data_IF_071313688768
#
_entry.id   IF_071313688768
#
_cell.length_a   1.000
_cell.length_b   1.000
_cell.length_c   1.000
_cell.angle_alpha   90.00
_cell.angle_beta   90.00
_cell.angle_gamma   90.00
#
_symmetry.space_group_name_H-M   'P 1'
#
loop_
_entity.id
_entity.type
_entity.pdbx_description
1 polymer ?
#
# COMPACT_ATOMS: atom_id res chain seq x y z
N UNK A 1 -7.37 -3.10 -5.78
CA UNK A 1 -6.30 -4.78 -6.38
C UNK A 1 -5.29 -4.54 -4.95
N UNK A 2 -5.41 -5.88 -4.60
CA UNK A 2 -4.40 -5.99 -3.28
C UNK A 2 -3.14 -6.20 -3.63
N UNK A 3 -2.29 -4.98 -3.08
CA UNK A 3 -0.39 -5.21 -3.08
C UNK A 3 0.11 -5.78 -3.66
N UNK A 4 0.31 -7.32 -3.22
CA UNK A 4 0.19 -8.41 -3.71
C UNK A 4 0.07 -8.98 -5.05
N UNK A 5 -0.68 -8.70 -5.66
CA UNK A 5 -1.46 -8.51 -7.10
C UNK A 5 -0.75 -7.55 -7.95
N UNK A 6 -0.52 -6.44 -7.87
CA UNK A 6 0.60 -5.70 -8.44
C UNK A 6 1.93 -5.95 -8.28
N UNK A 7 2.46 -6.17 -7.23
CA UNK A 7 3.90 -7.21 -7.11
C UNK A 7 4.33 -7.91 -8.28
N UNK A 8 3.27 -8.97 -8.14
CA UNK A 8 3.65 -10.34 -9.16
C UNK A 8 3.01 -9.75 -10.58
N UNK A 9 2.46 -9.31 -10.78
CA UNK A 9 2.63 -8.58 -12.12
C UNK A 9 3.77 -7.59 -12.76
N UNK A 10 4.13 -7.13 -11.62
CA UNK A 10 5.28 -6.38 -12.14
C UNK A 10 6.49 -7.54 -12.23
N UNK A 11 6.98 -8.57 -11.22
CA UNK A 11 7.74 -8.96 -11.24
C UNK A 11 7.72 -10.20 -12.99
N UNK A 12 6.48 -10.09 -13.23
CA UNK A 12 6.14 -10.48 -14.80
C UNK A 12 7.15 -10.18 -15.76
N UNK A 13 6.42 -8.73 -15.98
CA UNK A 13 7.07 -7.77 -16.37
C UNK A 13 8.94 -7.46 -16.66
N UNK A 14 9.32 -7.69 -15.25
CA UNK A 14 10.80 -7.43 -15.33
C UNK A 14 11.64 -8.73 -15.92
N UNK A 15 11.24 -9.39 -15.39
CA UNK A 15 11.66 -10.72 -15.86
C UNK A 15 11.41 -11.14 -17.68
N UNK A 16 10.52 -11.04 -18.40
CA UNK A 16 10.44 -10.55 -19.30
C UNK A 16 11.40 -9.76 -20.12
N UNK A 17 11.50 -8.17 -19.74
CA UNK A 17 12.32 -7.28 -19.83
C UNK A 17 13.81 -7.71 -19.83
N UNK A 18 14.02 -8.16 -18.40
CA UNK A 18 15.45 -8.82 -17.95
C UNK A 18 16.01 -10.12 -19.47
N UNK A 19 15.34 -11.42 -19.76
CA UNK A 19 15.35 -12.24 -20.77
C UNK A 19 15.50 -11.66 -21.80
N UNK A 20 14.88 -10.53 -22.16
CA UNK A 20 14.82 -9.87 -23.36
C UNK A 20 16.38 -9.37 -23.75
N UNK A 21 16.96 -8.34 -22.69
CA UNK A 21 18.08 -7.85 -22.35
C UNK A 21 19.54 -8.94 -22.32
N UNK A 22 18.68 -9.48 -21.84
CA UNK A 22 19.85 -10.86 -21.84
C UNK A 22 20.53 -11.50 -22.95
N UNK A 23 19.45 -11.79 -23.84
CA UNK A 23 19.68 -12.45 -25.27
C UNK A 23 20.44 -11.38 -26.18
N UNK A 24 19.85 -10.27 -26.10
CA UNK A 24 19.91 -9.22 -27.10
C UNK A 24 21.42 -8.99 -26.56
N UNK A 25 22.10 -9.00 -25.27
CA UNK A 25 23.48 -8.57 -24.92
C UNK A 25 24.30 -10.04 -25.10
N UNK A 26 23.88 -11.25 -25.18
CA UNK A 26 24.78 -12.56 -25.26
C UNK A 26 24.75 -12.14 -27.23
N UNK A 27 24.15 -11.97 -27.39
CA UNK A 27 23.91 -11.63 -29.23
C UNK A 27 25.17 -11.15 -29.69
N UNK A 28 25.63 -9.62 -28.89
CA UNK A 28 26.42 -8.44 -28.94
C UNK A 28 28.00 -9.27 -28.44
N UNK A 29 27.88 -10.63 -27.73
CA UNK A 29 29.09 -10.53 -27.05
C UNK A 29 29.31 -11.63 -28.51
N UNK A 30 28.56 -12.54 -29.00
CA UNK A 30 29.04 -13.22 -30.15
C UNK A 30 29.24 -12.45 -31.85
N UNK A 31 29.21 -11.19 -31.86
CA UNK A 31 29.42 -10.20 -32.84
C UNK A 31 31.01 -9.85 -32.71
N UNK A 32 31.50 -10.46 -31.22
CA UNK A 32 33.05 -9.86 -31.42
C UNK A 32 34.15 -10.39 -32.02
N UNK A 33 34.94 -10.07 -32.48
CA UNK A 33 36.09 -10.67 -33.54
C UNK A 33 36.74 -12.30 -32.47
N UNK A 34 36.58 -13.39 -33.46
CA UNK A 34 37.42 -14.54 -32.49
C UNK A 34 38.71 -14.35 -31.74
N UNK A 35 40.06 -13.39 -32.35
CA UNK A 35 40.75 -13.04 -31.87
C UNK A 35 40.54 -12.28 -30.65
N UNK A 36 39.45 -11.98 -30.18
CA UNK A 36 38.86 -10.97 -28.85
C UNK A 36 38.27 -11.73 -27.85
N UNK A 37 38.74 -13.49 -28.00
CA UNK A 37 37.59 -14.12 -27.20
C UNK A 37 37.40 -14.24 -26.22
N UNK A 38 38.22 -13.67 -25.29
CA UNK A 38 38.75 -13.29 -23.89
C UNK A 38 37.88 -12.53 -23.27
N UNK A 39 37.54 -11.74 -24.20
CA UNK A 39 36.32 -10.79 -23.83
C UNK A 39 34.83 -11.21 -24.02
N UNK A 40 34.98 -11.89 -24.86
CA UNK A 40 33.47 -12.70 -24.94
C UNK A 40 33.10 -13.28 -23.70
N UNK A 41 34.40 -14.52 -23.26
CA UNK A 41 34.31 -15.16 -21.95
C UNK A 41 33.75 -14.70 -21.13
N UNK A 42 34.92 -13.25 -20.76
CA UNK A 42 34.53 -12.65 -19.07
C UNK A 42 33.60 -11.91 -19.41
N UNK A 43 32.79 -11.33 -20.36
CA UNK A 43 31.10 -10.60 -20.46
C UNK A 43 29.92 -11.83 -20.14
N UNK A 44 30.12 -13.23 -20.52
CA UNK A 44 29.37 -14.43 -20.50
C UNK A 44 29.60 -14.42 -19.00
N UNK A 45 30.81 -14.72 -18.38
CA UNK A 45 30.88 -14.95 -16.92
C UNK A 45 30.28 -13.98 -16.28
N UNK A 46 30.44 -12.80 -16.07
CA UNK A 46 29.32 -11.71 -15.36
C UNK A 46 28.00 -11.50 -15.84
N UNK A 47 28.02 -11.87 -17.46
CA UNK A 47 26.04 -12.15 -17.54
C UNK A 47 25.62 -13.35 -16.54
N UNK A 48 26.37 -14.51 -16.41
CA UNK A 48 26.22 -15.24 -15.23
C UNK A 48 25.85 -15.03 -14.40
N UNK A 49 26.47 -14.09 -13.78
CA UNK A 49 26.74 -13.30 -12.56
C UNK A 49 25.19 -13.12 -11.83
N UNK A 50 25.36 -12.32 -13.23
CA UNK A 50 23.65 -11.35 -12.88
C UNK A 50 22.28 -11.88 -13.52
N UNK A 51 22.63 -13.22 -13.92
CA UNK A 51 21.01 -14.01 -13.79
C UNK A 51 21.13 -14.53 -12.70
N UNK A 52 22.43 -15.08 -12.19
CA UNK A 52 21.84 -15.63 -10.58
C UNK A 52 21.54 -14.91 -9.29
N UNK A 53 22.19 -13.38 -9.77
CA UNK A 53 21.47 -12.17 -8.62
C UNK A 53 19.99 -11.75 -9.28
N UNK A 54 19.82 -11.42 -10.64
CA UNK A 54 18.24 -11.74 -11.24
C UNK A 54 17.76 -12.77 -10.34
N UNK A 55 17.73 -13.78 -10.34
CA UNK A 55 16.83 -14.80 -10.05
C UNK A 55 16.58 -14.79 -8.73
N UNK A 56 17.92 -14.82 -7.65
CA UNK A 56 17.80 -14.37 -6.13
C UNK A 56 16.60 -13.62 -6.05
N UNK A 57 16.76 -12.12 -6.69
CA UNK A 57 15.90 -11.00 -6.50
C UNK A 57 14.80 -11.65 -6.72
N UNK A 58 14.10 -12.24 -7.92
CA UNK A 58 12.85 -12.23 -7.77
C UNK A 58 12.22 -13.29 -7.07
N UNK A 59 13.31 -14.40 -6.85
CA UNK A 59 12.73 -15.35 -6.05
C UNK A 59 12.44 -14.75 -4.44
N UNK A 60 13.03 -13.90 -3.94
CA UNK A 60 12.78 -13.40 -2.44
C UNK A 60 11.94 -12.38 -3.11
N UNK A 61 11.76 -10.93 -3.79
CA UNK A 61 10.57 -10.51 -3.81
C UNK A 61 9.22 -11.49 -4.31
N UNK A 62 8.99 -12.45 -4.88
CA UNK A 62 7.94 -13.34 -4.82
C UNK A 62 7.63 -14.14 -3.38
N UNK A 63 8.73 -14.57 -2.58
CA UNK A 63 8.26 -15.01 -1.55
C UNK A 63 7.95 -13.84 -0.30
N UNK A 64 8.32 -12.63 -0.68
CA UNK A 64 8.00 -11.71 -0.01
C UNK A 64 6.19 -11.13 -0.23
N UNK A 65 6.07 -11.01 -1.50
CA UNK A 65 4.68 -10.39 -2.18
C UNK A 65 3.52 -12.02 -1.80
N UNK A 66 4.04 -12.95 -1.61
CA UNK A 66 3.42 -14.23 -1.37
C UNK A 66 2.82 -14.39 0.34
N UNK A 67 4.20 -14.01 1.04
CA UNK A 67 4.06 -14.16 2.45
C UNK A 67 2.98 -12.58 3.11
N UNK A 68 2.90 -11.67 2.00
CA UNK A 68 2.25 -10.35 2.54
C UNK A 68 0.41 -10.95 1.91
N UNK A 69 0.70 -11.77 1.02
CA UNK A 69 -0.85 -11.93 0.84
C UNK A 69 -1.45 -12.56 1.81
N UNK A 70 -0.56 -13.89 2.07
CA UNK A 70 -1.23 -14.39 3.38
C UNK A 70 -1.60 -13.83 4.71
N UNK A 71 -0.68 -13.08 5.23
CA UNK A 71 -1.02 -11.85 6.30
C UNK A 71 -2.02 -11.04 5.97
N UNK A 72 -2.44 -10.58 4.66
CA UNK A 72 -3.31 -9.42 4.73
C UNK A 72 -4.27 -10.57 4.56
N UNK A 73 -4.49 -11.42 3.95
CA UNK A 73 -5.89 -12.53 4.17
C UNK A 73 -6.28 -13.03 5.94
N UNK A 74 -4.85 -13.48 6.49
CA UNK A 74 -5.75 -13.58 7.98
C UNK A 74 -5.97 -12.12 8.74
N UNK A 75 -5.29 -11.32 8.23
CA UNK A 75 -5.54 -9.84 9.09
C UNK A 75 -7.13 -9.51 9.09
N UNK A 76 -7.72 -9.75 7.55
CA UNK A 76 -9.03 -9.61 7.15
C UNK A 76 -9.64 -10.19 7.68
N UNK A 77 -9.85 -11.45 7.91
CA UNK A 77 -10.36 -12.75 8.70
C UNK A 77 -10.19 -12.49 10.15
N UNK A 78 -9.11 -12.15 10.82
CA UNK A 78 -9.39 -11.59 12.21
C UNK A 78 -10.30 -10.33 12.47
N UNK A 79 -10.55 -9.66 11.85
CA UNK A 79 -10.75 -8.33 11.45
C UNK A 79 -12.87 -8.86 11.44
N UNK A 80 -12.39 -9.50 10.82
CA UNK A 80 -14.14 -9.80 10.71
C UNK A 80 -14.60 -10.44 11.44
N UNK A 81 -13.60 -11.89 12.19
CA UNK A 81 -14.25 -12.23 13.49
C UNK A 81 -14.64 -11.06 14.67
N UNK A 82 -13.77 -10.56 14.77
CA UNK A 82 -13.59 -9.34 15.79
C UNK A 82 -14.63 -8.53 15.49
N UNK A 83 -15.37 -8.00 14.50
CA UNK A 83 -16.20 -6.95 14.44
C UNK A 83 -17.71 -8.21 14.71
N UNK A 84 -17.86 -8.93 14.22
CA UNK A 84 -18.80 -10.13 14.78
C UNK A 84 -18.69 -10.35 15.85
N UNK A 85 -17.96 -11.07 17.11
CA UNK A 85 -17.74 -10.75 18.14
C UNK A 85 -18.28 -9.97 18.96
N UNK A 86 -18.05 -8.24 18.06
CA UNK A 86 -18.30 -6.49 19.26
C UNK A 86 -19.77 -6.70 18.72
N UNK A 87 -20.38 -7.05 17.68
CA UNK A 87 -21.60 -7.12 17.14
C UNK A 87 -22.82 -8.07 18.14
N UNK A 88 -21.95 -8.91 18.88
CA UNK A 88 -22.50 -10.03 19.27
C UNK A 88 -22.68 -9.59 20.87
N UNK A 89 -21.61 -9.20 21.32
CA UNK A 89 -21.64 -8.66 22.57
C UNK A 89 -22.98 -7.36 22.78
N UNK A 90 -22.31 -6.55 21.41
CA UNK A 90 -23.79 -5.18 21.96
C UNK A 90 -24.83 -5.29 22.02
N UNK A 91 -24.96 -6.47 21.36
CA UNK A 91 -26.73 -7.40 21.20
C UNK A 91 -27.17 -7.62 21.95
N UNK A 92 -26.16 -8.75 22.56
CA UNK A 92 -26.45 -9.25 23.88
C UNK A 92 -26.61 -8.27 25.12
N UNK A 93 -26.19 -7.27 25.04
CA UNK A 93 -26.18 -6.20 25.91
C UNK A 93 -27.32 -5.35 26.04
N UNK A 94 -27.90 -5.38 25.15
CA UNK A 94 -28.88 -4.88 24.96
C UNK A 94 -30.20 -5.62 25.04
N UNK A 95 -30.11 -6.86 24.41
CA UNK A 95 -31.27 -7.57 25.12
C UNK A 95 -31.02 -7.86 26.71
N UNK A 96 -30.24 -8.15 27.15
CA UNK A 96 -30.41 -7.81 28.68
C UNK A 96 -30.76 -6.99 29.28
N UNK A 97 -30.65 -5.38 28.79
CA UNK A 97 -31.17 -4.20 29.67
C UNK A 97 -32.82 -4.83 28.71
N UNK A 98 -33.14 -5.11 28.18
CA UNK A 98 -34.63 -5.20 27.37
C UNK A 98 -34.89 -6.10 28.50
N UNK A 99 -34.79 -6.66 28.47
CA UNK A 99 -35.15 -7.91 29.41
C UNK A 99 -35.22 -7.73 30.93
N UNK A 100 -34.38 -6.70 31.14
CA UNK A 100 -34.40 -5.90 32.57
C UNK A 100 -35.27 -5.08 32.70
N UNK A 101 -35.90 -4.54 31.63
CA UNK A 101 -36.64 -3.69 31.72
C UNK A 101 -38.39 -4.29 31.79
N UNK A 102 -38.08 -5.39 31.29
CA UNK A 102 -39.81 -6.10 31.17
C UNK A 102 -39.98 -7.12 32.32
N UNK A 103 -38.97 -7.49 32.91
CA UNK A 103 -39.01 -8.11 34.49
C UNK A 103 -39.44 -6.78 35.44
N UNK A 104 -38.85 -5.99 35.52
CA UNK A 104 -39.55 -4.13 36.32
C UNK A 104 -40.80 -4.14 36.01
N UNK A 105 -41.16 -4.11 34.50
CA UNK A 105 -42.47 -3.89 34.15
C UNK A 105 -43.51 -4.95 34.68
N UNK A 106 -42.85 -6.70 34.78
CA UNK A 106 -44.29 -7.21 34.90
C UNK A 106 -44.09 -7.15 36.52
N UNK A 107 -42.87 -6.87 37.38
CA UNK A 107 -43.04 -6.57 38.73
C UNK A 107 -44.22 -6.27 39.01
N UNK A 108 -44.11 -4.53 38.19
CA UNK A 108 -44.89 -3.54 38.58
C UNK A 108 -46.63 -4.45 38.54
N UNK A 109 -46.67 -4.53 37.64
CA UNK A 109 -48.15 -5.56 36.91
C UNK A 109 -48.64 -6.28 38.35
N UNK A 110 -47.45 -7.05 38.95
CA UNK A 110 -47.78 -7.94 39.76
C UNK A 110 -47.83 -7.41 41.06
N UNK A 111 -47.87 -6.26 41.37
CA UNK A 111 -48.02 -5.57 42.68
C UNK A 111 -49.21 -4.44 42.19
N UNK A 112 -49.39 -3.95 40.88
CA UNK A 112 -50.84 -3.32 40.90
C UNK A 112 -51.98 -4.32 41.16
N UNK A 113 -52.09 -5.59 40.85
CA UNK A 113 -52.61 -6.84 40.81
C UNK A 113 -52.68 -7.02 42.74
N UNK A 114 -52.03 -7.04 43.35
CA UNK A 114 -52.21 -7.02 44.80
C UNK A 114 -52.69 -5.62 45.25
N UNK A 115 -52.48 -5.14 45.03
CA UNK A 115 -53.46 -4.11 45.74
C UNK A 115 -54.00 -2.82 44.48
N UNK A 116 -55.34 -3.13 44.48
CA UNK A 116 -56.06 -2.94 43.06
C UNK A 116 -56.44 -1.26 43.60
N UNK A 117 -56.60 -0.65 44.70
CA UNK A 117 -57.14 0.49 45.36
C UNK A 117 -56.31 1.73 44.75
N UNK A 118 -54.95 1.60 43.80
CA UNK A 118 -53.95 2.83 44.20
C UNK A 118 -54.18 3.00 42.64
N UNK A 119 -54.96 2.56 41.88
CA UNK A 119 -55.37 3.13 40.00
C UNK A 119 -55.39 4.53 39.79
N UNK A 120 -54.02 5.35 40.01
CA UNK A 120 -54.08 6.98 39.23
C UNK A 120 -52.82 6.39 38.61
N UNK A 121 -52.92 6.11 37.17
CA UNK A 121 -51.79 6.12 37.07
C UNK A 121 -51.72 5.54 35.43
N UNK A 122 -52.99 5.03 34.78
CA UNK A 122 -53.32 4.61 33.74
C UNK A 122 -52.74 5.16 32.47
N UNK A 123 -53.39 6.63 32.34
CA UNK A 123 -52.38 7.64 31.58
C UNK A 123 -50.75 7.94 31.32
N UNK A 124 -50.65 7.51 33.13
CA UNK A 124 -49.33 7.75 33.29
C UNK A 124 -48.24 6.43 32.14
N UNK A 125 -49.23 5.42 32.04
CA UNK A 125 -48.53 4.46 31.53
C UNK A 125 -49.03 4.42 29.79
N UNK A 126 -49.87 4.66 29.54
CA UNK A 126 -50.21 5.32 28.02
C UNK A 126 -49.06 6.10 27.03
N UNK A 127 -48.78 7.03 28.20
CA UNK A 127 -47.71 8.27 27.62
C UNK A 127 -46.44 7.92 27.84
N UNK A 128 -45.82 7.14 28.81
CA UNK A 128 -44.71 6.01 28.29
C UNK A 128 -44.57 5.30 27.38
N UNK A 129 -45.67 4.56 26.99
CA UNK A 129 -45.38 3.83 26.04
C UNK A 129 -45.13 4.50 24.40
N UNK A 130 -46.23 5.50 24.76
CA UNK A 130 -45.77 6.75 23.38
C UNK A 130 -44.29 7.64 23.42
N UNK A 131 -44.02 7.89 24.28
CA UNK A 131 -42.95 8.51 24.38
C UNK A 131 -41.57 7.19 24.11
N UNK A 132 -41.61 6.35 24.70
CA UNK A 132 -40.93 5.04 24.32
C UNK A 132 -40.71 4.55 22.65
N UNK A 133 -41.92 4.39 22.00
CA UNK A 133 -42.00 3.95 20.95
C UNK A 133 -41.36 5.32 19.79
N UNK A 134 -42.01 6.71 20.15
CA UNK A 134 -40.89 7.74 19.66
C UNK A 134 -39.68 7.58 19.63
N UNK A 135 -39.16 7.22 21.02
CA UNK A 135 -37.59 6.97 21.37
C UNK A 135 -36.62 6.08 20.11
N UNK A 136 -37.50 4.69 20.12
CA UNK A 136 -37.01 3.94 19.11
C UNK A 136 -37.42 4.15 17.64
N UNK A 137 -38.17 4.82 17.50
CA UNK A 137 -38.08 5.24 16.28
C UNK A 137 -36.89 6.26 15.82
N UNK A 138 -36.39 6.92 16.68
CA UNK A 138 -35.72 7.95 16.93
C UNK A 138 -33.83 7.33 16.40
N UNK A 139 -34.12 6.31 17.32
CA UNK A 139 -33.04 5.78 17.70
C UNK A 139 -32.76 4.80 16.22
N UNK A 140 -33.55 4.37 15.87
CA UNK A 140 -33.66 3.54 14.54
C UNK A 140 -33.02 4.42 13.30
N UNK A 141 -33.49 5.53 13.46
CA UNK A 141 -33.33 6.24 12.05
C UNK A 141 -32.14 6.80 12.41
N UNK A 142 -31.37 7.11 13.46
CA UNK A 142 -29.89 7.01 14.02
C UNK A 142 -29.57 6.20 13.41
N UNK A 143 -29.62 4.92 14.08
CA UNK A 143 -28.47 3.98 13.26
C UNK A 143 -28.46 3.38 12.00
N UNK A 144 -29.45 3.81 11.58
CA UNK A 144 -29.42 3.49 9.79
C UNK A 144 -28.87 4.15 9.10
N UNK A 145 -29.10 6.12 9.58
CA UNK A 145 -28.28 7.11 9.50
C UNK A 145 -26.50 6.65 9.38
N UNK A 146 -26.24 5.95 11.09
CA UNK A 146 -24.71 5.86 10.82
C UNK A 146 -24.56 4.48 9.96
N UNK A 147 -24.73 3.75 10.02
CA UNK A 147 -24.76 2.29 8.90
C UNK A 147 -24.56 3.28 7.74
N UNK A 148 -25.30 3.55 7.02
CA UNK A 148 -25.19 4.39 5.94
C UNK A 148 -23.71 5.32 5.99
N UNK A 149 -23.61 5.94 6.33
CA UNK A 149 -21.73 7.42 6.90
C UNK A 149 -20.80 5.76 6.85
N UNK A 150 -20.84 4.22 8.07
CA UNK A 150 -20.00 4.00 7.98
C UNK A 150 -19.63 3.34 6.56
N UNK A 151 -20.52 3.06 5.27
CA UNK A 151 -20.38 2.16 4.04
C UNK A 151 -19.72 3.14 3.03
N UNK A 152 -20.06 5.17 3.43
CA UNK A 152 -19.45 5.98 2.18
C UNK A 152 -18.22 5.80 2.81
N UNK A 153 -18.03 6.14 4.13
CA UNK A 153 -16.65 6.02 4.72
C UNK A 153 -15.25 4.75 4.50
N UNK A 154 -16.01 3.94 4.34
CA UNK A 154 -15.57 2.48 4.20
C UNK A 154 -15.06 2.73 2.78
N UNK A 155 -16.11 3.36 1.76
CA UNK A 155 -15.71 3.36 0.23
C UNK A 155 -14.56 4.28 -0.12
N UNK A 156 -14.51 5.34 0.50
CA UNK A 156 -13.70 6.39 0.47
C UNK A 156 -11.82 6.04 1.50
N UNK A 157 -12.68 5.19 2.09
CA UNK A 157 -11.00 4.98 2.94
C UNK A 157 -10.34 4.19 2.13
N UNK A 158 -10.99 2.99 1.74
CA UNK A 158 -10.31 2.21 0.25
C UNK A 158 -9.78 3.11 -0.81
N UNK A 159 -10.34 4.03 -1.02
CA UNK A 159 -9.92 4.64 -2.62
C UNK A 159 -8.73 5.69 -2.05
N UNK A 160 -8.97 6.19 -0.71
CA UNK A 160 -7.35 6.58 -0.25
C UNK A 160 -6.02 5.98 0.02
N UNK A 161 -6.29 5.18 0.81
CA UNK A 161 -5.12 3.55 0.56
C UNK A 161 -4.74 3.43 -0.34
N UNK A 162 -5.94 3.13 -1.59
CA UNK A 162 -5.56 2.83 -2.70
C UNK A 162 -4.56 4.13 -3.64
N UNK A 163 -4.26 5.03 -3.18
CA UNK A 163 -3.89 6.33 -3.54
C UNK A 163 -3.07 6.39 -2.66
N UNK A 164 -2.52 6.65 -1.60
CA UNK A 164 -1.36 6.29 -0.78
C UNK A 164 -0.57 5.22 -1.02
N UNK A 165 -0.59 4.08 -1.27
CA UNK A 165 0.18 3.15 -1.87
C UNK A 165 0.28 2.98 -3.29
N UNK A 166 -0.20 4.20 -4.28
CA UNK A 166 0.39 4.66 -5.36
C UNK A 166 1.66 5.64 -5.68
N UNK A 167 1.23 6.65 -4.32
CA UNK A 167 2.17 7.22 -4.33
C UNK A 167 3.44 7.22 -3.56
N UNK A 168 3.49 5.99 -2.78
CA UNK A 168 4.27 6.09 -2.01
C UNK A 168 5.31 5.26 -2.95
N UNK A 169 4.49 4.39 -3.96
CA UNK A 169 5.73 3.25 -4.81
C UNK A 169 6.13 4.32 -5.98
N UNK A 170 5.65 5.48 -6.26
CA UNK A 170 6.28 6.36 -7.18
C UNK A 170 7.72 7.14 -6.12
N UNK A 171 7.33 7.55 -4.87
CA UNK A 171 8.54 8.33 -4.32
C UNK A 171 9.53 6.68 -3.89
N UNK A 172 9.39 5.80 -3.80
CA UNK A 172 10.84 5.04 -3.60
C UNK A 172 10.96 4.66 -4.70
N UNK A 173 9.81 4.47 -6.33
CA UNK A 173 10.83 4.46 -7.50
C UNK A 173 11.81 5.51 -7.31
N UNK A 174 11.67 7.08 -7.85
CA UNK A 174 12.29 7.97 -8.01
C UNK A 174 13.08 8.38 -6.71
N UNK A 175 13.50 7.65 -5.84
CA UNK A 175 14.32 7.76 -4.95
C UNK A 175 15.15 6.61 -5.21
N UNK A 176 15.03 5.90 -5.40
CA UNK A 176 16.00 4.19 -6.48
C UNK A 176 16.61 5.08 -7.81
N UNK A 177 15.94 5.74 -8.57
CA UNK A 177 16.33 5.93 -9.64
C UNK A 177 17.23 7.10 -9.42
N UNK A 178 17.40 8.30 -8.28
CA UNK A 178 18.13 8.93 -8.24
C UNK A 178 19.69 8.70 -7.46
N UNK A 179 19.17 7.22 -6.63
CA UNK A 179 20.20 6.96 -6.09
C UNK A 179 21.50 6.80 -7.25
N UNK A 180 21.19 5.49 -8.40
CA UNK A 180 21.59 4.70 -9.23
C UNK A 180 22.35 5.53 -10.47
N UNK A 181 21.61 7.01 -10.48
CA UNK A 181 21.70 7.64 -12.02
C UNK A 181 23.15 8.51 -10.45
N UNK A 182 23.34 8.62 -9.28
CA UNK A 182 24.91 9.01 -8.46
C UNK A 182 25.75 8.00 -8.27
N UNK A 183 25.29 6.69 -8.90
CA UNK A 183 26.28 5.78 -9.19
C UNK A 183 26.80 5.71 -10.60
N UNK A 184 26.05 5.87 -11.46
CA UNK A 184 26.75 6.04 -12.82
C UNK A 184 27.22 7.33 -12.71
N UNK A 185 26.35 8.00 -12.31
CA UNK A 185 27.65 9.49 -12.67
C UNK A 185 28.90 9.40 -12.06
N UNK A 186 29.09 9.06 -10.50
CA UNK A 186 30.25 8.74 -10.14
C UNK A 186 30.96 7.80 -11.18
N UNK A 187 31.04 6.62 -11.67
CA UNK A 187 31.25 6.11 -12.51
C UNK A 187 31.93 7.16 -13.80
N UNK A 188 31.06 7.89 -14.26
CA UNK A 188 31.54 8.52 -15.80
C UNK A 188 32.51 9.46 -15.46
N UNK A 189 32.41 9.94 -14.05
CA UNK A 189 33.31 11.08 -13.92
C UNK A 189 34.70 10.37 -13.45
N UNK A 190 34.79 9.67 -12.82
CA UNK A 190 36.14 8.53 -12.80
C UNK A 190 36.79 8.21 -14.31
N UNK A 191 35.68 7.85 -15.07
CA UNK A 191 36.02 7.41 -16.10
C UNK A 191 36.75 8.74 -17.41
N UNK A 192 36.04 9.88 -17.09
CA UNK A 192 36.64 11.11 -17.58
C UNK A 192 38.33 11.51 -16.79
N UNK A 193 37.95 11.23 -15.76
CA UNK A 193 39.13 11.95 -14.58
C UNK A 193 40.45 10.48 -15.28
N UNK A 194 40.13 9.36 -15.81
CA UNK A 194 41.25 8.51 -15.97
C UNK A 194 41.47 8.97 -17.71
N UNK A 195 40.11 9.51 -18.48
CA UNK A 195 40.67 9.78 -19.91
C UNK A 195 41.32 11.42 -20.17
N UNK A 196 41.59 12.00 -18.55
CA UNK A 196 41.34 13.71 -18.97
C UNK A 196 43.12 14.01 -17.99
N UNK A 197 43.61 12.93 -17.46
CA UNK A 197 44.52 12.73 -16.73
C UNK A 197 46.16 13.78 -17.16
N UNK A 198 46.33 14.05 -18.21
CA UNK A 198 47.02 14.98 -19.33
C UNK A 198 46.66 16.29 -19.71
N UNK A 199 45.01 16.15 -19.11
CA UNK A 199 44.88 17.91 -19.26
C UNK A 199 45.25 18.85 -17.70
N UNK A 200 46.14 19.63 -18.14
CA UNK A 200 46.62 20.12 -16.55
C UNK A 200 46.18 22.10 -16.77
N UNK A 201 46.05 22.39 -15.53
CA UNK A 201 46.23 24.07 -15.40
C UNK A 201 44.39 24.35 -16.23
N UNK A 202 44.16 25.50 -16.54
CA UNK A 202 42.58 26.27 -16.26
C UNK A 202 41.61 24.77 -17.26
N UNK A 203 42.40 24.56 -17.94
CA UNK A 203 41.87 23.39 -19.16
C UNK A 203 40.92 22.22 -18.29
N UNK A 204 41.70 22.03 -17.64
CA UNK A 204 40.87 21.20 -16.31
C UNK A 204 40.00 21.37 -15.50
N UNK A 205 40.28 22.55 -15.02
CA UNK A 205 39.20 23.42 -14.27
C UNK A 205 37.80 23.80 -14.71
N UNK A 206 37.94 24.09 -15.99
CA UNK A 206 36.76 24.53 -16.54
C UNK A 206 36.20 23.19 -17.36
N UNK A 207 36.72 22.47 -17.55
CA UNK A 207 36.15 21.16 -18.19
C UNK A 207 34.74 20.65 -16.77
N UNK A 208 36.05 20.56 -15.65
CA UNK A 208 35.75 20.30 -14.50
C UNK A 208 33.93 21.01 -13.97
N UNK A 209 34.56 22.40 -13.82
CA UNK A 209 33.64 23.13 -13.34
C UNK A 209 32.05 23.10 -14.43
N UNK A 210 32.38 22.53 -15.87
CA UNK A 210 31.36 22.54 -16.72
C UNK A 210 30.33 20.77 -16.51
N UNK A 211 31.19 19.89 -16.00
CA UNK A 211 31.07 18.57 -15.91
C UNK A 211 29.61 18.96 -14.79
N UNK A 212 30.65 19.90 -13.58
CA UNK A 212 29.17 19.68 -12.20
C UNK A 212 28.18 20.61 -12.63
N UNK A 213 28.50 21.21 -13.11
CA UNK A 213 26.81 22.01 -13.80
C UNK A 213 25.85 21.34 -14.39
N UNK A 214 26.25 20.63 -15.44
CA UNK A 214 25.85 19.45 -16.12
C UNK A 214 24.87 18.66 -15.40
N UNK A 215 26.01 18.20 -14.35
CA UNK A 215 25.59 16.87 -13.61
C UNK A 215 24.31 17.37 -12.33
N UNK A 216 24.63 18.33 -12.02
CA UNK A 216 23.62 19.10 -11.08
C UNK A 216 21.96 19.41 -12.24
N UNK A 217 22.50 19.86 -12.90
CA UNK A 217 21.15 19.96 -14.19
C UNK A 217 20.39 19.22 -14.68
N UNK A 218 21.37 17.84 -14.96
CA UNK A 218 20.73 16.46 -14.81
C UNK A 218 20.32 15.50 -13.82
N UNK A 219 20.78 15.88 -12.70
CA UNK A 219 20.15 15.13 -11.69
C UNK A 219 18.36 16.35 -11.51
N UNK A 220 18.38 17.46 -11.14
CA UNK A 220 17.30 18.03 -11.18
C UNK A 220 16.30 17.97 -12.17
N UNK A 221 16.73 17.64 -13.23
CA UNK A 221 15.95 16.78 -14.17
C UNK A 221 15.04 15.70 -14.30
N UNK A 222 16.10 14.97 -13.43
CA UNK A 222 15.11 13.84 -13.57
C UNK A 222 14.63 13.59 -12.49
N UNK A 223 14.86 13.93 -11.13
CA UNK A 223 14.00 14.22 -10.09
C UNK A 223 12.58 14.98 -10.67
N UNK A 224 12.74 16.49 -11.57
CA UNK A 224 11.51 16.44 -11.90
C UNK A 224 10.95 15.64 -13.11
N UNK A 225 11.28 15.21 -14.25
CA UNK A 225 10.52 14.07 -14.41
C UNK A 225 9.68 13.19 -13.67
N UNK A 226 10.58 12.41 -12.99
CA UNK A 226 10.06 11.35 -12.10
C UNK A 226 8.81 11.98 -11.06
N UNK A 227 8.99 13.52 -11.15
CA UNK A 227 7.78 13.97 -10.20
C UNK A 227 6.42 14.21 -10.95
N UNK A 228 6.82 14.80 -12.18
CA UNK A 228 5.73 15.28 -13.32
C UNK A 228 5.71 14.37 -14.22
N UNK A 229 5.73 12.68 -14.33
CA UNK A 229 5.63 11.99 -15.57
C UNK A 229 4.15 11.66 -15.46
N UNK A 230 3.10 12.28 -15.13
CA UNK A 230 1.77 12.10 -15.04
C UNK A 230 0.65 12.26 -15.43
N UNK A 231 0.85 13.94 -16.24
CA UNK A 231 -0.10 14.30 -16.91
C UNK A 231 -0.14 13.42 -18.34
N UNK A 232 -0.32 11.86 -18.42
CA UNK A 232 -0.82 11.65 -19.65
C UNK A 232 -0.95 10.37 -19.12
#
# INVERSE_FOLDING_TARGET
>A
MSAAVSAFRWLDILEKEFDKSFVDLDLLLGDIDQDQSDITDEGRAKMTVLSSCFAQLAHKAQTISQTNAKLEAQLIDIRTELIDAKADRQALEQQSKDIMLQLHATQLECQMLKNPSEIEGADTIRKKLEEQISKQREEFKQNSTAEIKAQEFEKENTSLKAQIVNLQSEIYGSRLAAKYLDKELAGRIQQIQLLGRDLRGADHENLWNQLEAEIHLHRHKTVIRACRGRDK
#
